data_IF_769543929907
#
_entry.id   IF_769543929907
#
_cell.length_a   1.000
_cell.length_b   1.000
_cell.length_c   1.000
_cell.angle_alpha   90.00
_cell.angle_beta   90.00
_cell.angle_gamma   90.00
#
_symmetry.space_group_name_H-M   'P 1'
#
loop_
_entity.id
_entity.type
_entity.pdbx_description
1 polymer ?
#
# COMPACT_ATOMS: atom_id res chain seq x y z
N UNK A 1 -18.60 15.94 25.43
CA UNK A 1 -19.23 15.29 23.90
C UNK A 1 -17.18 15.22 22.92
N UNK A 2 -16.28 14.64 23.98
CA UNK A 2 -15.24 14.65 23.26
C UNK A 2 -15.04 14.20 21.62
N UNK A 3 -15.19 14.56 20.76
CA UNK A 3 -15.18 14.19 19.57
C UNK A 3 -13.58 14.00 19.03
N UNK A 4 -13.61 12.32 19.40
CA UNK A 4 -12.02 11.63 18.87
C UNK A 4 -12.32 11.63 17.41
N UNK A 5 -11.48 12.63 16.77
CA UNK A 5 -11.28 12.31 15.49
C UNK A 5 -10.72 11.72 15.50
N UNK A 6 -11.26 10.17 15.64
CA UNK A 6 -10.08 9.00 14.91
C UNK A 6 -9.71 8.86 13.28
N UNK A 7 -8.24 9.21 12.86
CA UNK A 7 -8.22 9.45 11.72
C UNK A 7 -7.97 7.67 10.98
N UNK A 8 -8.33 7.73 10.20
CA UNK A 8 -8.11 6.40 9.78
C UNK A 8 -6.61 5.84 8.63
N UNK A 9 -6.27 6.11 8.76
CA UNK A 9 -5.23 6.38 7.58
C UNK A 9 -3.98 5.64 7.24
N UNK A 10 -3.39 6.40 6.18
CA UNK A 10 -2.12 5.89 5.63
C UNK A 10 -1.79 6.63 5.71
N UNK A 11 -0.72 5.96 6.16
CA UNK A 11 0.93 7.42 6.02
C UNK A 11 1.72 6.97 5.17
N UNK A 12 2.27 6.05 4.43
CA UNK A 12 2.46 5.63 2.98
C UNK A 12 2.02 4.04 2.43
N UNK A 13 2.21 4.41 0.87
CA UNK A 13 2.65 3.50 -0.18
C UNK A 13 3.14 3.18 -0.50
N UNK A 14 3.34 1.77 -1.04
CA UNK A 14 3.98 1.02 -2.13
C UNK A 14 3.89 0.24 -2.84
N UNK A 15 3.81 0.24 -4.05
CA UNK A 15 3.26 -1.29 -5.16
C UNK A 15 4.68 -1.58 -5.71
N UNK A 16 5.08 -2.67 -5.67
CA UNK A 16 6.09 -3.13 -6.74
C UNK A 16 5.49 -4.47 -6.86
N UNK A 17 6.56 -5.30 -8.04
CA UNK A 17 5.93 -6.56 -8.85
C UNK A 17 6.84 -7.51 -9.32
N UNK A 18 6.68 -8.71 -9.27
CA UNK A 18 7.79 -9.79 -9.67
C UNK A 18 7.32 -10.74 -10.78
N UNK A 19 7.73 -10.32 -12.11
CA UNK A 19 7.19 -11.29 -12.94
C UNK A 19 7.44 -13.11 -12.40
N UNK A 20 6.18 -13.52 -12.30
CA UNK A 20 6.21 -15.32 -12.53
C UNK A 20 6.23 -15.88 -13.62
N UNK A 21 6.14 -15.06 -14.82
CA UNK A 21 5.99 -15.77 -15.98
C UNK A 21 4.72 -15.95 -16.70
N UNK A 22 4.66 -15.92 -18.13
CA UNK A 22 3.59 -16.49 -18.45
C UNK A 22 2.63 -15.08 -19.31
N UNK A 23 2.90 -14.12 -18.47
CA UNK A 23 2.35 -13.04 -18.66
C UNK A 23 2.09 -12.04 -16.93
N UNK A 24 1.95 -13.19 -16.22
CA UNK A 24 1.82 -13.33 -14.75
C UNK A 24 2.90 -12.11 -13.91
N UNK A 25 1.69 -11.28 -13.15
CA UNK A 25 3.01 -10.28 -12.24
C UNK A 25 2.28 -10.82 -10.89
N UNK A 26 3.33 -11.00 -9.79
CA UNK A 26 2.74 -10.92 -8.53
C UNK A 26 3.16 -9.40 -8.09
N UNK A 27 1.99 -8.60 -7.62
CA UNK A 27 2.00 -7.32 -7.75
C UNK A 27 1.86 -7.21 -5.78
N UNK A 28 2.59 -6.80 -4.71
CA UNK A 28 2.95 -6.51 -3.73
C UNK A 28 2.12 -5.43 -3.54
N UNK A 29 1.41 -4.69 -2.58
CA UNK A 29 1.53 -3.35 -2.18
C UNK A 29 1.57 -3.35 -0.60
N UNK A 30 2.67 -2.55 -0.34
CA UNK A 30 2.77 -2.16 1.16
C UNK A 30 2.30 -0.84 1.78
N UNK A 31 1.58 -1.36 2.52
CA UNK A 31 0.60 0.28 3.24
C UNK A 31 1.31 0.36 4.74
N UNK A 32 1.08 1.29 5.05
CA UNK A 32 1.98 1.73 6.35
C UNK A 32 1.32 2.95 6.72
N UNK A 33 0.82 2.71 8.09
CA UNK A 33 -0.31 3.56 9.02
C UNK A 33 0.41 3.93 10.40
N UNK A 34 -0.58 4.56 10.99
CA UNK A 34 -0.34 5.05 12.46
C UNK A 34 -1.21 3.74 13.14
N UNK A 35 -0.41 3.63 14.19
CA UNK A 35 -1.27 2.40 15.07
C UNK A 35 -2.24 2.80 15.92
N UNK A 36 -2.54 4.38 16.38
CA UNK A 36 -3.47 5.01 16.51
C UNK A 36 -4.91 4.94 15.70
N UNK A 37 -4.39 4.90 14.14
CA UNK A 37 -5.85 5.07 13.23
C UNK A 37 -6.36 3.35 13.38
N UNK A 38 -7.23 3.13 11.82
CA UNK A 38 -7.97 2.04 11.75
C UNK A 38 -7.79 0.85 11.53
N UNK A 39 -8.20 0.05 12.01
CA UNK A 39 -7.94 -1.58 11.65
C UNK A 39 -7.89 -1.92 9.84
N UNK A 40 -6.65 -2.37 9.64
CA UNK A 40 -7.06 -2.82 7.78
C UNK A 40 -7.56 -3.44 7.77
N UNK A 41 -8.68 -3.81 6.43
CA UNK A 41 -9.06 -4.81 6.01
C UNK A 41 -8.35 -6.17 5.76
N UNK A 42 -9.18 -6.81 5.62
CA UNK A 42 -7.86 -7.99 4.86
C UNK A 42 -7.43 -8.24 3.42
N UNK A 43 -8.64 -7.45 3.23
CA UNK A 43 -8.58 -7.43 1.62
C UNK A 43 -8.02 -5.92 0.90
N UNK A 44 -7.28 -5.68 -0.33
CA UNK A 44 -7.75 -4.73 -1.19
C UNK A 44 -8.05 -4.52 -2.20
N UNK A 45 -8.18 -3.51 -2.99
CA UNK A 45 -8.93 -3.27 -4.60
C UNK A 45 -7.83 -2.76 -5.18
N UNK A 46 -7.00 -3.21 -6.20
CA UNK A 46 -5.85 -2.71 -7.23
C UNK A 46 -6.56 -2.52 -8.37
N UNK A 47 -6.67 -1.49 -8.77
CA UNK A 47 -7.38 -0.84 -10.24
C UNK A 47 -6.35 -1.41 -11.05
N UNK A 48 -6.28 -2.11 -12.45
CA UNK A 48 -5.68 -2.05 -13.58
C UNK A 48 -5.97 -1.70 -14.73
N UNK A 49 -5.50 -0.59 -15.48
CA UNK A 49 -5.73 -0.34 -16.52
C UNK A 49 -4.45 -0.46 -17.83
N UNK A 50 -5.05 -0.27 -19.11
CA UNK A 50 -3.88 -0.06 -20.01
C UNK A 50 -4.18 1.11 -21.07
N UNK A 51 -2.92 1.02 -21.68
CA UNK A 51 -3.26 1.83 -22.96
C UNK A 51 -3.56 1.02 -24.10
N UNK A 52 -3.73 -0.14 -24.04
CA UNK A 52 -4.24 -1.41 -25.47
C UNK A 52 -6.05 -1.01 -24.96
N UNK A 53 -6.46 -0.26 -23.95
CA UNK A 53 -8.18 -0.59 -23.43
C UNK A 53 -8.07 -1.32 -22.47
N UNK A 54 -7.82 -2.07 -21.77
CA UNK A 54 -8.38 -3.34 -20.87
C UNK A 54 -8.20 -2.61 -19.68
N UNK A 55 -9.34 -2.56 -18.82
CA UNK A 55 -9.75 -2.03 -17.20
C UNK A 55 -10.21 -2.99 -16.41
N UNK A 56 -10.23 -3.76 -15.98
CA UNK A 56 -10.49 -4.38 -14.56
C UNK A 56 -9.92 -4.07 -13.40
N UNK A 57 -10.48 -4.42 -11.97
CA UNK A 57 -9.81 -4.34 -10.72
C UNK A 57 -9.35 -5.76 -10.19
N UNK A 58 -8.25 -6.31 -9.29
CA UNK A 58 -7.95 -7.27 -8.86
C UNK A 58 -8.25 -7.08 -7.54
N UNK A 59 -8.72 -8.19 -6.57
CA UNK A 59 -8.89 -8.10 -4.80
C UNK A 59 -7.53 -8.85 -4.76
N UNK A 60 -6.55 -7.71 -4.15
CA UNK A 60 -5.32 -8.19 -2.99
C UNK A 60 -5.62 -8.71 -1.83
N UNK A 61 -4.88 -10.00 -1.41
CA UNK A 61 -5.30 -10.84 -0.42
C UNK A 61 -4.18 -10.03 0.91
N UNK A 62 -4.25 -9.61 2.27
CA UNK A 62 -3.32 -9.41 3.01
C UNK A 62 -2.65 -10.83 3.17
N UNK A 63 -1.22 -10.43 3.46
CA UNK A 63 -0.39 -11.91 3.38
C UNK A 63 -0.19 -12.27 4.75
N UNK A 64 -0.67 -13.37 5.16
CA UNK A 64 -0.53 -13.59 6.79
C UNK A 64 0.57 -13.29 7.65
N UNK A 65 1.00 -12.82 8.51
CA UNK A 65 1.79 -12.40 9.40
C UNK A 65 2.20 -11.18 9.02
N UNK A 66 1.61 -10.16 8.01
CA UNK A 66 1.80 -8.74 8.47
C UNK A 66 0.94 -7.93 9.10
N UNK A 67 1.40 -6.28 9.45
CA UNK A 67 0.22 -5.61 10.31
C UNK A 67 1.36 -5.65 11.24
N UNK A 68 2.73 -5.75 11.43
CA UNK A 68 3.78 -5.87 12.21
C UNK A 68 4.07 -4.37 12.63
N UNK A 69 4.64 -3.98 13.88
CA UNK A 69 4.70 -2.76 14.48
C UNK A 69 6.66 -2.63 13.94
N UNK A 70 6.82 -1.34 13.06
CA UNK A 70 7.56 -1.01 12.36
C UNK A 70 8.18 0.38 12.86
N UNK A 71 7.89 0.86 13.80
CA UNK A 71 8.20 1.85 14.80
C UNK A 71 9.99 2.91 14.74
N UNK A 72 10.49 3.96 13.99
CA UNK A 72 11.08 4.16 14.72
C UNK A 72 11.32 4.69 15.64
N UNK A 73 11.45 3.69 16.58
CA UNK A 73 12.07 4.03 18.29
C UNK A 73 13.10 3.52 19.06
N UNK A 74 13.35 4.04 19.71
CA UNK A 74 14.44 3.19 20.43
C UNK A 74 13.92 1.64 20.65
N UNK A 75 14.49 1.42 21.16
CA UNK A 75 14.37 -0.49 21.71
C UNK A 75 13.88 0.10 23.14
N UNK A 76 14.04 0.41 23.62
CA UNK A 76 14.09 0.81 25.27
C UNK A 76 12.22 1.45 25.60
N UNK A 77 11.97 2.36 24.10
CA UNK A 77 10.44 3.17 24.51
C UNK A 77 9.87 2.42 23.19
N UNK A 78 10.32 1.03 22.69
CA UNK A 78 9.08 1.06 21.54
C UNK A 78 8.40 0.09 22.04
N UNK A 79 8.17 -0.45 23.57
CA UNK A 79 7.11 -0.69 24.01
C UNK A 79 6.02 0.40 24.73
N UNK A 80 6.38 1.66 24.46
CA UNK A 80 5.64 2.94 24.79
C UNK A 80 5.57 3.22 23.46
N UNK A 81 4.94 2.78 22.91
CA UNK A 81 4.68 3.13 21.41
C UNK A 81 2.82 3.35 21.58
N UNK A 82 1.88 3.79 20.72
CA UNK A 82 1.00 4.00 20.66
C UNK A 82 0.16 2.45 20.15
N UNK A 83 0.91 1.55 19.07
CA UNK A 83 0.97 0.25 19.46
C UNK A 83 0.89 -0.61 20.54
N UNK A 84 1.44 -0.50 21.67
CA UNK A 84 1.18 -0.75 22.94
C UNK A 84 0.23 -0.04 23.52
N UNK A 85 -0.38 0.77 23.30
CA UNK A 85 -1.27 1.49 24.53
C UNK A 85 -0.18 2.82 25.30
N UNK A 86 1.23 2.95 24.36
CA UNK A 86 1.73 4.31 24.53
C UNK A 86 1.54 5.61 24.52
N UNK A 87 2.20 6.22 24.46
CA UNK A 87 1.95 7.62 24.06
C UNK A 87 3.12 8.10 23.03
N UNK A 88 3.81 7.45 22.65
CA UNK A 88 5.23 7.86 21.34
C UNK A 88 4.39 7.12 19.86
N UNK A 89 4.58 7.82 18.88
CA UNK A 89 4.30 7.61 17.61
C UNK A 89 4.55 6.03 17.10
N UNK A 90 3.39 5.33 17.04
CA UNK A 90 4.07 3.89 16.43
C UNK A 90 2.92 3.50 14.65
N UNK A 91 4.03 2.61 14.61
CA UNK A 91 3.56 2.66 13.23
C UNK A 91 3.54 1.12 12.57
N UNK A 92 3.10 0.68 11.73
CA UNK A 92 2.40 -0.97 11.17
C UNK A 92 2.61 -0.90 9.67
N UNK A 93 3.40 -2.22 9.16
CA UNK A 93 3.25 -1.97 8.21
C UNK A 93 2.25 -3.64 7.52
N UNK A 94 1.56 -3.44 6.65
CA UNK A 94 0.79 -4.31 6.01
C UNK A 94 1.02 -4.87 4.41
N UNK A 95 0.96 -5.47 4.09
CA UNK A 95 1.39 -6.61 2.62
C UNK A 95 0.17 -7.08 2.04
N UNK A 96 -0.17 -6.78 1.15
CA UNK A 96 -1.02 -7.60 0.44
C UNK A 96 -0.67 -7.82 -0.83
N UNK A 97 -1.10 -8.80 -1.33
CA UNK A 97 -0.71 -9.51 -2.45
C UNK A 97 -1.81 -9.92 -3.51
N UNK A 98 -1.39 -10.17 -5.11
CA UNK A 98 -2.60 -10.38 -5.81
C UNK A 98 -1.29 -10.82 -7.54
N UNK A 99 -1.74 -12.11 -7.84
CA UNK A 99 -1.49 -12.45 -9.03
C UNK A 99 -2.05 -11.89 -10.64
N UNK A 100 -1.47 -11.06 -11.10
CA UNK A 100 -2.65 -10.37 -11.98
C UNK A 100 -1.78 -10.37 -13.74
N UNK A 101 -2.80 -10.57 -14.52
CA UNK A 101 -2.64 -11.60 -15.46
C UNK A 101 -2.17 -10.33 -16.45
N UNK A 102 -1.37 -10.08 -17.54
CA UNK A 102 -1.71 -8.40 -18.29
C UNK A 102 -1.22 -9.09 -19.55
N UNK A 103 -2.48 -9.02 -20.19
CA UNK A 103 -2.32 -9.27 -21.77
C UNK A 103 -3.89 -8.81 -22.55
N UNK A 104 -3.34 -8.37 -23.69
CA UNK A 104 -1.97 -8.47 -24.73
C UNK A 104 -0.97 -7.76 -24.05
N UNK A 105 0.21 -7.66 -24.53
CA UNK A 105 1.34 -6.51 -24.28
C UNK A 105 1.08 -5.35 -24.43
N UNK A 106 1.40 -4.31 -23.29
CA UNK A 106 1.15 -3.13 -23.97
C UNK A 106 2.36 -1.90 -23.21
N UNK A 107 2.68 -0.95 -23.78
CA UNK A 107 3.27 -0.44 -23.45
C UNK A 107 3.13 0.63 -22.70
N UNK A 108 2.17 0.13 -22.01
CA UNK A 108 1.75 0.73 -20.57
C UNK A 108 0.94 0.08 -19.81
N UNK A 109 0.72 -0.83 -19.41
CA UNK A 109 -0.39 -1.27 -17.93
C UNK A 109 -0.06 -0.32 -16.22
N UNK A 110 -0.63 0.67 -16.38
CA UNK A 110 -1.37 1.34 -14.99
C UNK A 110 -1.52 0.40 -13.86
N UNK A 111 -1.03 -0.20 -12.53
CA UNK A 111 -1.54 -0.53 -11.41
C UNK A 111 -1.66 0.48 -10.51
N UNK A 112 -3.22 0.61 -10.22
CA UNK A 112 -2.78 1.92 -8.87
C UNK A 112 -3.70 1.28 -7.58
N UNK A 113 -3.72 1.84 -6.88
CA UNK A 113 -4.44 1.87 -6.02
C UNK A 113 -4.71 3.04 -4.61
N UNK A 114 -5.95 3.26 -4.19
CA UNK A 114 -6.43 4.69 -3.96
C UNK A 114 -7.53 4.30 -2.20
N UNK A 115 -7.07 4.65 -1.40
CA UNK A 115 -8.32 4.96 -0.35
C UNK A 115 -8.25 6.09 0.50
N UNK A 116 -9.28 6.22 0.84
CA UNK A 116 -9.84 7.68 2.00
C UNK A 116 -9.17 6.65 2.99
N UNK A 117 -8.01 7.37 3.76
CA UNK A 117 -7.90 9.19 3.84
C UNK A 117 -6.29 8.99 4.29
N UNK A 118 -5.66 10.08 4.18
CA UNK A 118 -4.09 10.17 3.85
C UNK A 118 -4.40 11.04 5.42
N UNK A 119 -2.71 10.33 6.42
CA UNK A 119 -2.96 10.92 7.94
C UNK A 119 -2.74 12.41 7.64
N UNK A 120 -3.38 13.45 8.79
CA UNK A 120 -2.59 14.57 8.56
C UNK A 120 -1.64 14.87 9.33
N UNK A 121 -1.13 15.81 8.75
CA UNK A 121 0.43 15.94 8.85
C UNK A 121 0.31 17.57 9.35
N UNK A 122 1.47 17.59 10.09
CA UNK A 122 1.43 19.18 10.43
C UNK A 122 1.82 19.92 8.87
N UNK A 123 2.01 19.62 8.02
CA UNK A 123 2.24 20.49 6.67
C UNK A 123 0.68 20.21 5.92
N UNK A 124 0.10 18.95 6.27
CA UNK A 124 -1.30 19.17 5.81
C UNK A 124 -2.30 18.59 6.50
N UNK A 125 -2.77 19.49 7.33
CA UNK A 125 -3.64 19.39 8.57
C UNK A 125 -5.14 19.11 8.59
N UNK A 126 -5.57 19.28 7.32
CA UNK A 126 -6.95 18.51 7.09
C UNK A 126 -7.35 17.49 6.32
N UNK A 127 -6.18 16.52 5.79
CA UNK A 127 -5.89 15.65 5.02
C UNK A 127 -6.47 14.43 5.16
N UNK A 128 -7.47 14.45 6.49
CA UNK A 128 -8.36 13.41 6.92
C UNK A 128 -9.77 13.32 6.32
N UNK A 129 -9.71 13.62 5.00
CA UNK A 129 -10.31 13.61 4.45
C UNK A 129 -10.17 13.53 2.69
N UNK A 130 -8.68 13.36 2.67
CA UNK A 130 -7.91 13.71 1.18
C UNK A 130 -7.80 12.18 0.75
N UNK A 131 -8.07 11.75 -0.25
CA UNK A 131 -7.78 10.51 -0.81
C UNK A 131 -6.44 10.37 -0.99
N UNK A 132 -5.53 9.41 -0.76
CA UNK A 132 -4.19 8.73 -1.07
C UNK A 132 -4.18 8.29 -2.17
N UNK A 133 -2.83 8.26 -3.35
CA UNK A 133 -3.16 7.58 -4.40
C UNK A 133 -1.83 7.47 -4.99
N UNK A 134 -1.95 5.93 -5.46
CA UNK A 134 -0.71 5.27 -6.20
C UNK A 134 -0.77 4.65 -7.21
N UNK A 135 0.45 4.57 -7.75
CA UNK A 135 0.14 4.15 -8.98
C UNK A 135 1.76 3.66 -9.51
N UNK A 136 2.23 2.55 -10.55
CA UNK A 136 3.00 1.93 -10.76
C UNK A 136 2.39 1.48 -12.58
N UNK A 137 3.23 2.05 -12.90
CA UNK A 137 3.54 1.79 -14.96
C UNK A 137 4.08 0.63 -15.76
N UNK A 138 3.59 -0.85 -15.60
CA UNK A 138 4.43 -1.64 -15.97
C UNK A 138 4.55 -2.02 -17.82
N UNK A 139 5.45 -1.68 -18.46
CA UNK A 139 5.58 -1.93 -20.06
C UNK A 139 5.95 -3.55 -20.45
N UNK A 140 4.88 -4.38 -20.44
CA UNK A 140 4.85 -5.82 -20.97
C UNK A 140 5.63 -5.89 -22.39
N UNK A 141 5.40 -5.24 -23.63
CA UNK A 141 6.03 -5.11 -24.81
C UNK A 141 7.46 -4.96 -24.99
N UNK A 142 8.32 -4.16 -24.41
CA UNK A 142 9.56 -3.93 -24.04
C UNK A 142 10.07 -4.81 -23.42
N UNK A 143 9.76 -4.73 -21.92
CA UNK A 143 9.93 -5.44 -20.99
C UNK A 143 8.74 -6.61 -20.63
N UNK A 144 8.90 -7.96 -21.28
CA UNK A 144 7.23 -8.65 -21.20
C UNK A 144 7.72 -9.80 -19.49
N UNK A 145 8.81 -9.93 -19.04
CA UNK A 145 9.00 -10.26 -17.85
C UNK A 145 10.20 -9.56 -17.23
N UNK A 146 9.84 -8.28 -15.79
CA UNK A 146 10.79 -7.45 -15.85
C UNK A 146 10.30 -7.20 -14.58
N UNK A 147 11.22 -7.45 -13.51
CA UNK A 147 10.94 -6.98 -11.54
C UNK A 147 10.95 -5.61 -11.15
N UNK A 148 10.29 -5.27 -10.35
CA UNK A 148 9.89 -3.77 -10.10
C UNK A 148 11.54 -3.37 -9.50
N UNK A 149 11.72 -2.10 -9.68
CA UNK A 149 13.27 -2.08 -8.79
C UNK A 149 13.24 -1.79 -7.38
N UNK A 150 14.29 -2.62 -7.07
CA UNK A 150 14.15 -2.71 -5.07
C UNK A 150 14.86 -1.22 -4.59
N UNK A 151 14.38 -0.89 -3.85
CA UNK A 151 15.00 0.01 -2.88
C UNK A 151 16.09 -0.41 -1.66
N UNK A 152 17.27 -0.97 -1.40
CA UNK A 152 17.77 -1.03 -0.53
C UNK A 152 18.78 0.20 0.52
N UNK A 153 17.90 0.25 1.90
CA UNK A 153 18.50 1.28 3.07
C UNK A 153 20.13 0.61 3.36
#
# INVERSE_FOLDING_TARGET
MTGLVSASHISGVDISWTCVGNNYYQVTLNLFRDCSGITMSSTQELDVTSDCGQSFSVTMNQVPGSGQEISQLCTSVLPQSDCNNGGYPGMEHYTYQATVFLFPPCDGWTLAWTDCCRNPSVNVPTSSVDDIYADVTVNTVTAPCNDSPVFTA
#
